data_IF_277971728197
#
_entry.id   IF_277971728197
#
_cell.length_a   1.000
_cell.length_b   1.000
_cell.length_c   1.000
_cell.angle_alpha   90.00
_cell.angle_beta   90.00
_cell.angle_gamma   90.00
#
_symmetry.space_group_name_H-M   'P 1'
#
loop_
_entity.id
_entity.type
_entity.pdbx_description
1 polymer ?
#
# COMPACT_ATOMS: atom_id res chain seq x y z
N UNK A 1 14.49 11.46 -3.20
CA UNK A 1 13.21 11.13 -3.46
C UNK A 1 12.86 9.71 -4.35
N UNK A 2 14.15 9.43 -5.29
CA UNK A 2 14.62 8.26 -5.64
C UNK A 2 15.25 7.20 -4.82
N UNK A 3 15.88 7.72 -3.78
CA UNK A 3 16.48 6.53 -2.35
C UNK A 3 15.13 6.01 -1.77
N UNK A 4 13.82 6.72 -1.71
CA UNK A 4 13.10 6.64 -1.01
C UNK A 4 11.86 5.74 -1.40
N UNK A 5 11.82 5.87 -3.04
CA UNK A 5 11.30 4.66 -3.76
C UNK A 5 11.73 3.19 -3.83
N UNK A 6 13.08 3.69 -4.04
CA UNK A 6 14.03 2.31 -4.43
C UNK A 6 13.89 1.56 -2.81
N UNK A 7 13.74 1.96 -1.46
CA UNK A 7 13.75 1.77 -0.07
C UNK A 7 11.94 1.02 0.14
N UNK A 8 11.03 1.46 -0.68
CA UNK A 8 9.81 1.36 -0.56
C UNK A 8 9.08 -0.17 -1.59
N UNK A 9 10.08 0.01 -2.79
CA UNK A 9 9.85 -1.10 -3.52
C UNK A 9 10.55 -2.24 -3.28
N UNK A 10 11.75 -2.41 -2.15
CA UNK A 10 12.43 -3.24 -2.20
C UNK A 10 11.48 -3.96 -0.80
N UNK A 11 11.46 -2.79 0.14
CA UNK A 11 10.10 -3.44 1.61
C UNK A 11 9.04 -4.39 0.80
N UNK A 12 8.71 -3.68 -0.19
CA UNK A 12 7.13 -4.31 -0.68
C UNK A 12 7.26 -6.04 -1.81
N UNK A 13 8.44 -5.52 -2.42
CA UNK A 13 8.76 -6.74 -2.94
C UNK A 13 9.01 -8.20 -1.94
N UNK A 14 10.10 -7.82 -0.88
CA UNK A 14 10.04 -8.54 0.14
C UNK A 14 8.72 -8.98 1.08
N UNK A 15 7.84 -8.13 1.10
CA UNK A 15 6.29 -8.08 1.68
C UNK A 15 5.86 -9.23 0.91
N UNK A 16 5.67 -9.04 -0.37
CA UNK A 16 4.88 -9.94 -1.61
C UNK A 16 5.40 -11.43 -1.37
N UNK A 17 6.79 -11.63 -1.68
CA UNK A 17 7.32 -13.25 -1.59
C UNK A 17 6.73 -13.52 -0.48
N UNK A 18 6.96 -12.61 0.71
CA UNK A 18 6.32 -13.27 2.36
C UNK A 18 4.93 -13.93 2.12
N UNK A 19 4.19 -12.72 1.69
CA UNK A 19 3.28 -13.15 1.51
C UNK A 19 2.34 -14.31 0.12
N UNK A 20 3.24 -14.58 -0.57
CA UNK A 20 3.04 -15.71 -1.29
C UNK A 20 3.58 -16.67 -1.24
N UNK A 21 4.76 -17.17 -0.25
CA UNK A 21 5.74 -17.96 -0.17
C UNK A 21 4.90 -18.99 1.38
N UNK A 22 5.22 -18.00 2.69
CA UNK A 22 4.66 -18.17 3.49
C UNK A 22 3.38 -17.92 3.97
N UNK A 23 3.04 -17.21 3.40
CA UNK A 23 1.55 -16.83 4.20
C UNK A 23 0.03 -17.16 2.86
N UNK A 24 0.50 -17.59 1.88
CA UNK A 24 -0.23 -18.23 0.85
C UNK A 24 -1.40 -18.66 1.74
N UNK A 25 -1.18 -19.56 2.27
CA UNK A 25 -2.64 -20.40 3.06
C UNK A 25 -3.28 -19.54 4.50
N UNK A 26 -2.63 -18.79 4.88
CA UNK A 26 -3.28 -17.25 5.46
C UNK A 26 -3.88 -16.23 5.16
N UNK A 27 -4.22 -16.26 3.98
CA UNK A 27 -4.44 -15.37 3.18
C UNK A 27 -6.20 -16.02 2.97
N UNK A 28 -6.93 -14.67 3.91
CA UNK A 28 -8.17 -14.67 4.06
C UNK A 28 -9.37 -14.66 2.14
N UNK A 29 -8.82 -15.91 1.79
CA UNK A 29 -9.92 -15.70 0.33
C UNK A 29 -9.00 -14.43 -0.62
N UNK A 30 -7.82 -14.27 -0.57
CA UNK A 30 -7.20 -13.15 -1.23
C UNK A 30 -6.99 -11.81 -1.17
N UNK A 31 -8.66 -11.62 -0.05
CA UNK A 31 -8.88 -10.08 -0.05
C UNK A 31 -8.21 -9.11 0.77
N UNK A 32 -7.37 -10.11 2.31
CA UNK A 32 -6.48 -9.37 2.68
C UNK A 32 -5.60 -9.67 2.86
N UNK A 33 -4.56 -8.64 2.62
CA UNK A 33 -2.81 -9.08 1.94
C UNK A 33 -2.27 -8.08 2.83
N UNK A 34 -0.96 -8.76 3.51
CA UNK A 34 0.15 -8.03 4.05
C UNK A 34 0.05 -6.74 3.33
N UNK A 35 0.38 -6.41 2.31
CA UNK A 35 0.58 -5.43 1.35
C UNK A 35 -0.49 -4.60 1.38
N UNK A 36 -1.58 -4.96 1.47
CA UNK A 36 -2.84 -3.80 1.58
C UNK A 36 -3.09 -3.28 2.96
N UNK A 37 -2.73 -4.05 3.96
CA UNK A 37 -2.52 -3.54 5.41
C UNK A 37 -1.48 -2.72 6.16
N UNK A 38 0.08 -2.36 5.20
CA UNK A 38 0.91 -1.70 5.66
C UNK A 38 1.00 -0.69 4.52
N UNK A 39 0.09 -0.65 3.56
CA UNK A 39 -0.20 0.79 2.77
C UNK A 39 -0.97 1.32 3.22
N UNK A 40 -2.63 0.60 3.92
CA UNK A 40 -3.33 1.19 5.19
C UNK A 40 -2.77 2.13 5.68
N UNK A 41 -1.74 1.20 6.92
CA UNK A 41 -0.99 1.74 7.58
C UNK A 41 -0.03 3.45 7.46
N UNK A 42 0.72 2.83 6.03
CA UNK A 42 1.66 4.20 5.78
C UNK A 42 1.12 5.22 5.46
N UNK A 43 -0.40 5.19 5.16
CA UNK A 43 -1.62 6.02 4.68
C UNK A 43 -2.15 6.56 5.86
N UNK A 44 -2.54 6.11 7.25
CA UNK A 44 -2.66 6.31 8.46
C UNK A 44 -1.44 7.26 9.32
N UNK A 45 -0.44 7.03 9.34
CA UNK A 45 0.46 7.69 9.66
C UNK A 45 1.68 8.57 9.18
N UNK A 46 0.98 8.34 7.83
CA UNK A 46 1.95 10.16 7.09
C UNK A 46 1.09 11.04 7.34
N UNK A 47 2.22 12.23 6.98
CA UNK A 47 1.50 13.52 7.26
C UNK A 47 0.69 13.82 6.00
N UNK A 48 -0.36 14.21 6.30
CA UNK A 48 -1.53 15.31 5.12
C UNK A 48 -1.43 15.76 3.34
N UNK A 49 0.47 16.03 3.75
CA UNK A 49 1.03 16.99 2.84
C UNK A 49 1.95 15.80 1.99
N UNK A 50 2.46 14.60 2.67
CA UNK A 50 3.43 13.73 1.80
C UNK A 50 2.74 12.84 1.13
N UNK A 51 3.27 12.36 0.09
CA UNK A 51 2.82 11.57 -1.32
C UNK A 51 3.16 9.81 -1.12
N UNK A 52 3.97 9.83 0.29
CA UNK A 52 4.98 8.75 0.46
C UNK A 52 3.73 7.19 0.34
N UNK A 53 2.37 7.59 0.65
CA UNK A 53 0.99 6.85 0.95
C UNK A 53 0.36 6.05 -0.31
N UNK A 54 0.44 7.38 -1.43
CA UNK A 54 0.52 7.32 -2.65
C UNK A 54 1.03 6.46 -3.76
N UNK A 55 2.58 6.66 -3.39
CA UNK A 55 3.92 5.68 -3.98
C UNK A 55 4.01 4.29 -3.28
N UNK A 56 3.25 4.06 -2.09
CA UNK A 56 3.25 3.31 -1.57
C UNK A 56 1.96 2.01 -2.01
N UNK A 57 0.87 2.80 -1.87
CA UNK A 57 -0.24 2.11 -2.85
C UNK A 57 -0.53 2.02 -4.15
N UNK A 58 0.69 2.85 -4.58
CA UNK A 58 1.09 2.00 -6.02
C UNK A 58 1.95 1.08 -6.34
N UNK A 59 2.91 1.01 -5.69
CA UNK A 59 4.27 0.23 -5.65
C UNK A 59 3.40 -1.28 -5.62
N UNK A 60 2.97 -1.10 -4.34
CA UNK A 60 2.64 -2.33 -3.58
C UNK A 60 1.07 -2.82 -3.55
N UNK A 61 0.26 -2.09 -4.47
CA UNK A 61 -0.40 -2.78 -5.32
C UNK A 61 -0.15 -3.66 -7.01
N UNK A 62 0.80 -2.58 -7.81
CA UNK A 62 1.91 -3.45 -8.38
C UNK A 62 2.28 -4.63 -8.40
N UNK A 63 3.17 -4.53 -7.25
CA UNK A 63 3.45 -5.93 -6.97
C UNK A 63 2.90 -6.82 -6.33
N UNK A 64 1.74 -7.03 -5.60
CA UNK A 64 0.79 -7.75 -5.22
C UNK A 64 0.17 -8.23 -7.19
N UNK A 65 -0.52 -7.43 -7.51
CA UNK A 65 -1.07 -7.87 -9.26
C UNK A 65 0.63 -8.55 -9.66
N UNK A 66 2.00 -8.21 -9.55
CA UNK A 66 2.84 -9.24 -10.26
C UNK A 66 2.48 -10.46 -9.51
N UNK A 67 2.41 -10.70 -8.07
CA UNK A 67 2.30 -11.88 -7.36
C UNK A 67 1.05 -12.60 -7.31
N UNK A 68 0.24 -12.41 -8.03
CA UNK A 68 -1.24 -12.72 -8.10
C UNK A 68 -1.15 -13.22 -9.27
N UNK A 69 -2.39 -14.17 -9.27
CA UNK A 69 -3.51 -14.46 -10.51
C UNK A 69 -4.08 -13.36 -11.30
N UNK A 70 -4.58 -12.06 -10.84
CA UNK A 70 -4.84 -11.44 -11.30
C UNK A 70 -4.61 -10.42 -12.24
N UNK A 71 -5.37 -9.40 -13.01
CA UNK A 71 -5.05 -8.72 -14.33
C UNK A 71 -4.01 -8.10 -13.17
N UNK A 72 -3.15 -7.46 -13.72
CA UNK A 72 -1.97 -6.19 -13.84
C UNK A 72 -2.65 -5.24 -13.65
N UNK A 73 -2.37 -4.46 -12.85
CA UNK A 73 -3.03 -2.93 -12.76
C UNK A 73 -4.20 -3.08 -11.91
N UNK A 74 -5.15 -3.87 -11.69
CA UNK A 74 -6.23 -3.77 -10.69
C UNK A 74 -6.07 -3.83 -9.33
N UNK A 75 -5.02 -4.46 -8.72
CA UNK A 75 -5.11 -3.96 -7.07
C UNK A 75 -3.97 -2.44 -7.27
N UNK A 76 -3.13 -2.37 -8.11
CA UNK A 76 -2.77 -1.04 -8.20
C UNK A 76 -3.56 0.40 -7.96
N UNK A 77 -4.73 -0.21 -8.67
CA UNK A 77 -5.66 1.28 -9.11
C UNK A 77 -6.19 0.84 -7.71
N UNK A 78 -6.91 -0.37 -7.09
CA UNK A 78 -7.47 -0.30 -5.83
C UNK A 78 -7.22 0.27 -4.83
N UNK A 79 -5.84 -0.34 -4.69
CA UNK A 79 -5.12 0.47 -3.78
C UNK A 79 -4.61 1.73 -3.78
N UNK A 80 -4.55 2.51 -4.45
CA UNK A 80 -4.28 3.92 -5.20
C UNK A 80 -5.64 4.71 -4.72
N UNK A 81 -6.80 4.24 -5.04
CA UNK A 81 -7.90 4.62 -4.94
C UNK A 81 -7.81 4.78 -3.23
N UNK A 82 -7.54 3.84 -2.66
CA UNK A 82 -7.93 3.47 -1.18
C UNK A 82 -7.19 4.56 -0.66
N UNK A 83 -5.65 4.55 -1.23
CA UNK A 83 -4.57 5.55 -0.28
C UNK A 83 -5.29 6.90 -0.44
N UNK A 84 -5.93 7.34 -1.73
CA UNK A 84 -6.60 8.81 -1.63
C UNK A 84 -7.93 9.11 -1.08
N UNK A 85 -8.57 7.91 -1.00
CA UNK A 85 -9.42 8.27 -0.19
C UNK A 85 -9.33 8.23 1.34
N UNK A 86 -8.19 7.10 2.10
CA UNK A 86 -7.58 7.53 3.21
C UNK A 86 -7.16 9.10 3.40
N UNK A 87 -6.88 9.72 2.68
CA UNK A 87 -6.21 11.10 2.76
C UNK A 87 -7.00 11.88 2.58
N UNK A 88 -7.95 11.67 1.98
CA UNK A 88 -9.25 12.93 1.98
C UNK A 88 -10.06 12.92 2.88
N UNK A 89 -10.17 11.87 3.73
CA UNK A 89 -10.93 11.79 5.27
C UNK A 89 -10.08 12.30 6.12
N UNK A 90 -8.56 11.87 6.19
CA UNK A 90 -7.74 12.36 7.19
C UNK A 90 -7.71 13.87 7.06
N UNK A 91 -7.58 14.33 5.85
CA UNK A 91 -7.62 16.09 5.50
C UNK A 91 -8.17 16.23 6.12
N UNK A 92 -9.40 15.90 6.38
CA UNK A 92 -11.30 16.50 6.16
C UNK A 92 -11.35 16.44 8.01
N UNK A 93 -11.08 15.56 8.39
CA UNK A 93 -11.07 15.14 9.93
C UNK A 93 -10.45 15.27 11.06
N UNK A 94 -9.07 14.76 10.39
CA UNK A 94 -7.84 15.05 11.26
C UNK A 94 -7.16 16.70 11.21
N UNK A 95 -7.56 17.41 11.40
CA UNK A 95 -7.40 18.87 11.49
C UNK A 95 -6.03 18.62 13.04
N UNK A 96 -5.77 17.93 12.79
CA UNK A 96 -4.48 18.24 13.48
C UNK A 96 -3.14 18.96 13.30
N UNK A 97 -3.06 20.30 13.80
CA UNK A 97 -1.67 20.72 14.38
C UNK A 97 -0.73 20.07 14.78
N UNK A 98 -0.43 18.83 13.58
CA UNK A 98 0.90 18.24 14.02
C UNK A 98 2.57 18.97 13.98
N UNK A 99 2.58 19.73 14.77
CA UNK A 99 3.89 20.60 15.26
C UNK A 99 5.07 20.06 14.37
#
# INVERSE_FOLDING_TARGET
MFRRIFIYALFFYFLALLQTSVLADLSLRGVINLISVFVILINLFEKPRDYAGLYAGFIGGFFWDIFSANFIGQNALILLALALFIKIVLRKYVWAPAF
#
